data_IF_748628633105
#
_entry.id   IF_748628633105
#
_cell.length_a   1.000
_cell.length_b   1.000
_cell.length_c   1.000
_cell.angle_alpha   90.00
_cell.angle_beta   90.00
_cell.angle_gamma   90.00
#
_symmetry.space_group_name_H-M   'P 1'
#
loop_
_entity.id
_entity.type
_entity.pdbx_description
1 polymer ?
#
# COMPACT_ATOMS: atom_id res chain seq x y z
N UNK A 1 -3.20 -4.25 27.31
CA UNK A 1 -3.70 -3.58 26.31
C UNK A 1 -4.43 -4.02 24.95
N UNK A 2 -5.23 -4.01 24.99
CA UNK A 2 -5.89 -4.64 22.90
C UNK A 2 -5.83 -3.69 22.27
N UNK A 3 -4.96 -3.75 21.23
CA UNK A 3 -4.80 -2.43 20.47
C UNK A 3 -6.00 -2.72 19.50
N UNK A 4 -6.95 -1.83 19.12
CA UNK A 4 -7.73 -1.86 18.60
C UNK A 4 -7.60 -2.52 16.90
N UNK A 5 -8.53 -3.28 16.29
CA UNK A 5 -8.39 -3.61 15.13
C UNK A 5 -7.96 -2.89 14.14
N UNK A 6 -7.23 -3.10 13.35
CA UNK A 6 -6.96 -1.87 12.78
C UNK A 6 -6.92 -2.09 10.74
N UNK A 7 -7.78 -2.84 10.76
CA UNK A 7 -8.01 -3.78 9.25
C UNK A 7 -8.87 -3.15 8.46
N UNK A 8 -10.27 -2.56 9.17
CA UNK A 8 -11.12 -1.56 8.33
C UNK A 8 -10.77 -0.06 8.33
N UNK A 9 -10.01 0.16 9.21
CA UNK A 9 -9.25 1.98 8.92
C UNK A 9 -8.03 1.97 7.78
N UNK A 10 -7.27 0.55 7.78
CA UNK A 10 -6.12 0.48 7.04
C UNK A 10 -6.80 0.36 5.39
N UNK A 11 -7.82 -0.59 5.25
CA UNK A 11 -8.45 -0.25 3.85
C UNK A 11 -8.93 0.65 3.11
N UNK A 12 -9.43 1.69 4.09
CA UNK A 12 -9.90 2.85 3.69
C UNK A 12 -8.62 3.60 3.60
N UNK A 13 -7.63 3.56 4.54
CA UNK A 13 -6.25 4.25 4.02
C UNK A 13 -5.43 4.30 2.70
N UNK A 14 -5.28 2.78 2.73
CA UNK A 14 -5.09 2.36 1.24
C UNK A 14 -6.14 2.84 0.31
N UNK A 15 -6.92 3.13 0.37
CA UNK A 15 -8.11 3.85 -0.55
C UNK A 15 -7.95 5.65 -0.40
N UNK A 16 -7.87 5.92 0.49
CA UNK A 16 -7.90 7.34 1.15
C UNK A 16 -6.79 7.95 0.83
N UNK A 17 -5.28 7.47 1.92
CA UNK A 17 -4.45 7.88 1.75
C UNK A 17 -4.35 8.37 0.50
N UNK A 18 -5.11 8.73 -0.91
CA UNK A 18 -4.60 9.89 -1.85
C UNK A 18 -5.16 10.99 -1.79
N UNK A 19 -5.32 11.59 -0.24
CA UNK A 19 -6.37 12.85 -0.12
C UNK A 19 -5.05 13.04 1.37
N UNK A 20 -3.62 13.43 1.26
CA UNK A 20 -3.20 13.84 1.95
C UNK A 20 -3.00 15.29 1.70
N UNK A 21 -4.02 16.29 1.82
CA UNK A 21 -3.84 18.07 0.96
C UNK A 21 -3.03 18.46 2.31
N UNK A 22 -1.70 18.11 2.13
CA UNK A 22 -1.31 19.03 3.19
C UNK A 22 -1.51 20.70 2.76
N UNK A 23 -1.62 21.42 3.49
CA UNK A 23 -1.77 22.80 3.46
C UNK A 23 -0.65 23.70 3.38
N UNK A 24 0.55 23.56 4.04
CA UNK A 24 1.75 24.33 3.41
C UNK A 24 2.69 23.84 2.00
N UNK A 25 3.19 25.10 1.25
CA UNK A 25 3.45 24.92 0.01
C UNK A 25 5.32 24.73 0.05
N UNK A 26 5.43 24.50 1.26
CA UNK A 26 7.00 24.42 1.71
C UNK A 26 7.03 22.75 2.15
N UNK A 27 6.56 22.34 3.21
CA UNK A 27 6.07 20.56 3.48
C UNK A 27 5.40 19.86 2.36
N UNK A 28 4.58 20.49 1.55
CA UNK A 28 4.70 19.48 0.16
C UNK A 28 6.06 19.23 -0.68
N UNK A 29 6.66 20.58 -0.67
CA UNK A 29 8.16 20.05 -1.67
C UNK A 29 9.11 19.29 -0.79
N UNK A 30 9.10 19.49 0.53
CA UNK A 30 10.20 18.08 0.96
C UNK A 30 9.37 17.26 1.07
N UNK A 31 8.04 16.38 1.41
CA UNK A 31 7.18 15.52 0.90
C UNK A 31 7.32 14.71 0.22
N UNK A 32 6.93 15.32 -1.08
CA UNK A 32 7.02 15.00 -2.92
C UNK A 32 8.46 14.77 -3.11
N UNK A 33 9.52 15.36 -2.81
CA UNK A 33 11.19 15.50 -2.49
C UNK A 33 11.78 13.88 -1.83
N UNK A 34 11.02 13.33 -0.96
CA UNK A 34 11.34 12.45 -0.09
C UNK A 34 10.57 10.93 -0.95
N UNK A 35 9.21 11.15 -1.53
CA UNK A 35 8.67 10.14 -2.23
C UNK A 35 9.72 9.68 -3.40
N UNK A 36 10.15 11.12 -3.89
CA UNK A 36 10.99 10.96 -4.79
C UNK A 36 12.14 10.33 -4.60
N UNK A 37 13.08 10.47 -3.52
CA UNK A 37 14.10 9.63 -3.18
C UNK A 37 13.90 8.28 -2.85
N UNK A 38 12.61 7.65 -2.33
CA UNK A 38 12.20 6.17 -2.29
C UNK A 38 11.82 5.73 -3.04
N UNK A 39 10.78 6.45 -4.30
CA UNK A 39 11.11 5.78 -5.75
C UNK A 39 12.48 5.44 -6.14
N UNK A 40 12.91 6.38 -5.85
CA UNK A 40 14.67 5.97 -6.85
C UNK A 40 15.34 4.58 -6.31
N UNK A 41 15.48 4.66 -4.90
CA UNK A 41 15.42 3.35 -4.18
C UNK A 41 14.89 2.35 -4.47
N UNK A 42 13.68 2.41 -4.49
CA UNK A 42 13.14 1.19 -4.85
C UNK A 42 13.44 0.36 -6.48
N UNK A 43 13.38 1.62 -7.12
CA UNK A 43 14.03 1.21 -8.76
C UNK A 43 15.42 0.81 -8.97
N UNK A 44 16.34 0.84 -7.87
CA UNK A 44 17.60 0.28 -7.60
C UNK A 44 17.68 -1.11 -7.48
N UNK A 45 16.41 -1.95 -6.87
CA UNK A 45 16.37 -2.92 -5.99
C UNK A 45 16.37 -4.03 -7.20
N UNK A 46 16.53 -5.53 -6.79
CA UNK A 46 16.01 -6.02 -7.30
C UNK A 46 14.61 -6.65 -7.57
N UNK A 47 14.15 -7.71 -8.29
CA UNK A 47 12.87 -8.50 -8.17
C UNK A 47 12.75 -9.25 -6.62
N UNK A 48 13.48 -9.68 -6.33
CA UNK A 48 13.48 -10.53 -4.83
C UNK A 48 13.31 -9.27 -4.29
N UNK A 49 14.54 -8.12 -3.96
CA UNK A 49 14.28 -7.17 -3.19
C UNK A 49 13.12 -6.39 -3.14
N UNK A 50 13.10 -5.94 -3.96
CA UNK A 50 11.39 -5.42 -4.21
C UNK A 50 10.34 -5.93 -3.33
N UNK A 51 10.45 -7.48 -3.65
CA UNK A 51 8.87 -8.34 -3.37
C UNK A 51 9.03 -8.53 -2.29
N UNK A 52 10.30 -8.46 -1.41
CA UNK A 52 10.49 -8.58 0.30
C UNK A 52 10.56 -7.67 0.83
N UNK A 53 10.98 -6.13 0.43
CA UNK A 53 10.29 -5.04 0.61
C UNK A 53 8.47 -4.67 0.53
N UNK A 54 8.07 -5.45 -0.14
CA UNK A 54 6.74 -5.23 -0.25
C UNK A 54 6.02 -6.00 0.67
N UNK A 55 6.60 -7.34 0.86
CA UNK A 55 6.18 -7.59 1.94
C UNK A 55 6.22 -7.24 3.55
N UNK A 56 7.66 -7.10 3.77
CA UNK A 56 7.86 -6.23 4.85
C UNK A 56 6.45 -4.88 5.49
N UNK A 57 6.53 -4.20 4.01
CA UNK A 57 5.75 -3.28 4.65
C UNK A 57 4.92 -3.61 5.13
N UNK A 58 3.79 -4.44 4.23
CA UNK A 58 2.24 -5.13 4.87
C UNK A 58 2.41 -5.65 6.02
N UNK A 59 3.52 -6.23 6.55
CA UNK A 59 3.41 -6.69 7.92
C UNK A 59 3.43 -5.48 8.52
N UNK A 60 4.39 -4.30 8.45
CA UNK A 60 4.41 -3.30 8.97
C UNK A 60 3.35 -2.35 9.10
N UNK A 61 2.59 -2.59 8.54
CA UNK A 61 1.27 -1.95 8.49
C UNK A 61 -0.32 -3.29 9.02
N UNK A 62 0.68 -3.90 9.68
CA UNK A 62 0.04 -4.80 10.38
C UNK A 62 -1.03 -5.86 10.38
N UNK A 63 -0.38 -6.27 8.29
CA UNK A 63 -1.40 -7.29 7.36
C UNK A 63 -0.49 -8.94 8.06
N UNK A 64 -1.67 -9.71 7.83
CA UNK A 64 -0.83 -10.98 7.94
C UNK A 64 -0.35 -11.64 6.45
N UNK A 65 0.37 -12.06 6.18
CA UNK A 65 1.16 -12.11 4.60
C UNK A 65 1.48 -13.54 5.35
N UNK A 66 0.98 -14.09 4.16
CA UNK A 66 1.43 -15.53 4.00
C UNK A 66 2.10 -15.63 2.29
N UNK A 67 3.46 -15.85 2.01
CA UNK A 67 4.15 -15.72 0.92
C UNK A 67 4.00 -17.37 0.10
N UNK A 68 3.54 -17.22 -0.84
CA UNK A 68 3.71 -18.34 -1.55
C UNK A 68 5.01 -18.78 -2.25
N UNK A 69 5.07 -20.40 -1.23
CA UNK A 69 7.07 -20.96 -1.66
C UNK A 69 6.60 -21.69 -3.01
N UNK A 70 5.84 -21.81 -3.34
CA UNK A 70 5.28 -22.20 -5.14
C UNK A 70 5.73 -20.84 -6.25
N UNK A 71 7.40 -20.63 -6.45
CA UNK A 71 7.84 -19.47 -7.45
C UNK A 71 7.36 -19.25 -8.23
N UNK A 72 6.21 -19.00 -9.05
CA UNK A 72 5.41 -19.00 -10.62
C UNK A 72 6.21 -18.05 -11.13
N UNK A 73 7.34 -17.47 -12.11
CA UNK A 73 7.62 -16.21 -12.32
C UNK A 73 6.29 -16.57 -13.64
N UNK A 74 5.19 -17.00 -13.58
CA UNK A 74 3.95 -16.77 -14.79
C UNK A 74 3.58 -15.09 -14.93
N UNK A 75 2.80 -14.48 -16.07
CA UNK A 75 2.08 -13.03 -15.77
C UNK A 75 1.06 -13.40 -14.71
N UNK A 76 0.52 -14.46 -13.86
CA UNK A 76 -0.71 -14.72 -13.45
C UNK A 76 -0.17 -15.02 -11.84
N UNK A 77 0.84 -15.26 -12.01
CA UNK A 77 1.55 -15.73 -10.44
C UNK A 77 1.27 -15.27 -9.69
N UNK A 78 0.38 -15.64 -8.32
CA UNK A 78 0.17 -15.33 -7.03
C UNK A 78 1.35 -15.61 -6.43
N UNK A 79 2.01 -14.79 -5.64
CA UNK A 79 3.05 -14.48 -4.66
C UNK A 79 2.90 -14.82 -2.95
N UNK A 80 1.69 -14.00 -2.95
CA UNK A 80 0.86 -13.80 -1.61
C UNK A 80 -0.02 -13.88 -1.45
N UNK A 81 -0.55 -14.02 -0.03
CA UNK A 81 -2.23 -14.08 0.25
C UNK A 81 -1.98 -13.59 1.65
N UNK A 82 -2.78 -12.90 2.16
CA UNK A 82 -3.31 -11.49 2.75
C UNK A 82 -4.84 -12.57 3.57
N UNK A 83 -4.82 -12.93 4.48
CA UNK A 83 -5.71 -13.23 5.64
C UNK A 83 -6.44 -12.30 6.57
N UNK A 84 -7.93 -11.77 6.21
CA UNK A 84 -8.15 -11.20 7.00
C UNK A 84 -8.83 -11.95 7.73
N UNK A 85 -9.03 -12.00 9.51
CA UNK A 85 -9.39 -12.77 10.53
C UNK A 85 -10.85 -12.18 10.92
N UNK A 86 -11.45 -11.97 9.49
CA UNK A 86 -12.93 -11.76 9.58
C UNK A 86 -13.88 -12.55 8.96
N UNK A 87 -15.01 -13.06 9.80
CA UNK A 87 -16.01 -14.02 8.95
C UNK A 87 -15.91 -13.80 7.88
N UNK A 88 -16.46 -14.46 6.32
CA UNK A 88 -17.14 -13.83 5.38
C UNK A 88 -15.93 -12.52 4.58
N UNK A 89 -14.80 -12.15 4.57
CA UNK A 89 -14.01 -11.82 4.01
C UNK A 89 -13.02 -12.81 3.14
N UNK A 90 -13.43 -12.20 1.74
CA UNK A 90 -12.17 -13.43 1.00
C UNK A 90 -10.93 -13.05 1.14
N UNK A 91 -10.34 -13.95 0.79
CA UNK A 91 -8.41 -13.50 0.52
C UNK A 91 -8.18 -12.72 -0.28
N UNK A 92 -6.55 -11.94 0.02
CA UNK A 92 -6.15 -10.87 -1.07
C UNK A 92 -5.04 -11.81 -1.31
N UNK A 93 -5.32 -12.07 -2.70
CA UNK A 93 -4.06 -12.44 -3.68
C UNK A 93 -3.08 -11.46 -4.12
N UNK A 94 -1.68 -11.88 -3.75
CA UNK A 94 -0.63 -10.66 -3.88
C UNK A 94 -0.10 -10.91 -5.35
N UNK A 95 0.49 -10.30 -6.17
CA UNK A 95 1.17 -10.03 -7.11
C UNK A 95 2.02 -8.91 -7.37
N UNK A 96 3.18 -9.13 -7.02
CA UNK A 96 4.48 -8.08 -7.05
C UNK A 96 5.32 -7.91 -8.21
N UNK A 97 5.37 -7.05 -9.46
CA UNK A 97 6.12 -6.96 -10.77
C UNK A 97 6.89 -5.64 -9.99
N UNK A 98 8.16 -5.66 -10.31
CA UNK A 98 9.77 -4.63 -10.67
C UNK A 98 9.31 -4.57 -12.16
N UNK A 99 9.68 -3.23 -12.83
CA UNK A 99 9.76 -2.75 -14.03
C UNK A 99 11.07 -2.57 -14.05
N UNK A 100 11.23 -2.23 -15.30
CA UNK A 100 11.82 -1.16 -15.62
C UNK A 100 11.37 0.42 -14.97
N UNK A 101 12.44 1.15 -14.68
CA UNK A 101 11.68 2.95 -14.71
C UNK A 101 11.05 3.22 -16.10
N UNK A 102 9.82 3.95 -15.39
CA UNK A 102 9.17 4.58 -17.24
C UNK A 102 8.45 3.96 -17.62
N UNK A 103 8.22 2.27 -17.13
CA UNK A 103 7.09 1.46 -17.14
C UNK A 103 5.79 1.51 -17.32
N UNK A 104 4.38 1.16 -18.07
CA UNK A 104 3.10 1.19 -17.56
C UNK A 104 2.73 0.27 -17.92
N UNK A 105 2.16 -0.49 -16.92
CA UNK A 105 1.22 -1.81 -16.95
C UNK A 105 -0.29 -1.45 -17.15
N UNK A 106 -0.02 -2.11 -18.70
CA UNK A 106 -1.23 -2.32 -18.99
C UNK A 106 -2.90 -3.51 -18.60
N UNK A 107 -3.94 -3.11 -19.04
CA UNK A 107 -4.83 -3.92 -18.83
C UNK A 107 -4.70 -5.54 -19.52
N UNK A 108 -4.26 -5.19 -20.53
CA UNK A 108 -3.78 -6.93 -21.11
C UNK A 108 -2.77 -7.85 -19.93
N UNK A 109 -1.44 -6.64 -19.81
CA UNK A 109 -0.28 -7.44 -18.61
C UNK A 109 -1.29 -8.00 -17.70
N UNK A 110 -2.55 -7.63 -16.99
CA UNK A 110 -3.46 -7.84 -15.50
C UNK A 110 -3.95 -8.96 -15.86
N UNK A 111 -4.37 -9.34 -17.25
CA UNK A 111 -5.52 -10.45 -17.71
C UNK A 111 -5.33 -11.44 -16.73
N UNK A 112 -4.37 -12.22 -16.77
CA UNK A 112 -3.56 -13.53 -15.90
C UNK A 112 -3.41 -13.77 -14.27
N UNK A 113 -3.61 -12.20 -14.25
CA UNK A 113 -3.43 -12.10 -12.21
C UNK A 113 -5.10 -12.08 -12.26
N UNK A 114 -6.05 -11.43 -12.47
CA UNK A 114 -7.46 -10.92 -12.97
C UNK A 114 -8.33 -12.27 -12.56
N UNK A 115 -7.89 -13.18 -13.88
CA UNK A 115 -8.71 -14.16 -14.01
C UNK A 115 -8.43 -15.08 -13.06
N UNK A 116 -6.73 -14.92 -12.07
CA UNK A 116 -6.09 -16.28 -10.95
C UNK A 116 -7.33 -15.42 -9.97
N UNK A 117 -7.24 -14.31 -9.83
CA UNK A 117 -8.08 -13.75 -8.36
C UNK A 117 -9.64 -14.29 -8.35
N UNK A 118 -10.48 -13.85 -9.89
CA UNK A 118 -11.77 -14.42 -10.25
C UNK A 118 -11.92 -15.57 -9.98
N UNK A 119 -11.21 -16.83 -10.72
CA UNK A 119 -11.22 -18.39 -10.16
C UNK A 119 -11.20 -18.40 -8.61
N UNK A 120 -10.85 -17.78 -7.67
CA UNK A 120 -10.74 -17.92 -6.38
C UNK A 120 -11.79 -17.24 -5.68
N UNK A 121 -12.15 -16.53 -6.07
CA UNK A 121 -13.65 -15.55 -5.52
C UNK A 121 -12.75 -14.85 -4.43
N UNK A 122 -11.03 -14.48 -4.79
CA UNK A 122 -10.98 -13.45 -3.71
C UNK A 122 -10.73 -11.90 -4.32
N UNK A 123 -9.84 -10.91 -3.61
CA UNK A 123 -9.40 -9.65 -4.42
C UNK A 123 -8.11 -9.62 -4.27
N UNK A 124 -7.78 -9.19 -5.44
CA UNK A 124 -6.26 -8.52 -6.15
C UNK A 124 -5.40 -7.62 -5.35
N UNK A 125 -4.09 -8.02 -5.30
CA UNK A 125 -3.24 -6.41 -4.50
C UNK A 125 -2.31 -6.71 -5.44
N UNK A 126 -2.01 -5.77 -6.68
CA UNK A 126 -1.48 -5.80 -7.73
C UNK A 126 -0.20 -4.61 -7.02
N UNK A 127 0.61 -5.04 -6.90
CA UNK A 127 2.28 -4.03 -6.38
C UNK A 127 2.99 -3.84 -7.43
N UNK A 128 3.47 -2.21 -8.08
CA UNK A 128 4.51 -2.50 -8.48
C UNK A 128 5.49 -0.92 -8.71
N UNK A 129 6.71 -0.57 -9.25
CA UNK A 129 7.46 0.34 -8.89
C UNK A 129 7.17 1.25 -10.47
N UNK A 130 6.28 0.94 -11.28
CA UNK A 130 5.50 1.20 -12.35
C UNK A 130 4.44 2.43 -12.31
N UNK A 131 4.27 2.88 -12.97
CA UNK A 131 2.43 3.68 -13.20
C UNK A 131 1.55 2.64 -13.86
N UNK A 132 0.50 2.45 -13.59
CA UNK A 132 -1.16 2.13 -14.73
C UNK A 132 -1.11 2.59 -15.29
N UNK A 133 -2.04 2.21 -16.60
CA UNK A 133 -2.34 3.09 -17.48
C UNK A 133 -4.11 3.51 -17.01
N UNK A 134 -4.72 4.16 -17.45
CA UNK A 134 -6.30 4.23 -17.42
C UNK A 134 -7.23 3.23 -17.89
N UNK A 135 -6.59 2.11 -18.67
CA UNK A 135 -7.27 1.31 -19.08
C UNK A 135 -7.18 -0.21 -17.68
N UNK A 136 -6.00 -0.03 -17.31
CA UNK A 136 -5.58 -1.10 -16.39
C UNK A 136 -5.56 -0.52 -15.24
N UNK A 137 -6.29 0.56 -14.58
CA UNK A 137 -6.92 1.12 -13.38
C UNK A 137 -8.69 0.99 -13.80
N UNK A 138 -9.60 0.70 -14.91
CA UNK A 138 -10.67 0.74 -15.02
C UNK A 138 -10.97 -1.31 -15.09
N UNK A 139 -9.79 -2.04 -15.67
CA UNK A 139 -9.76 -3.02 -15.26
C UNK A 139 -9.93 -3.84 -13.76
N UNK A 140 -9.08 -3.17 -13.08
CA UNK A 140 -8.60 -3.72 -12.10
C UNK A 140 -10.29 -2.90 -11.10
N UNK A 141 -10.59 -1.73 -11.46
CA UNK A 141 -11.85 -1.60 -10.47
C UNK A 141 -13.08 -2.69 -10.60
N UNK A 142 -13.02 -3.21 -11.84
CA UNK A 142 -13.93 -4.48 -11.98
C UNK A 142 -13.55 -6.12 -11.81
N UNK A 143 -12.34 -6.06 -11.84
CA UNK A 143 -12.08 -7.50 -11.66
C UNK A 143 -11.50 -7.07 -9.91
N UNK A 144 -11.70 -6.15 -9.18
CA UNK A 144 -11.67 -5.83 -7.34
C UNK A 144 -10.47 -6.31 -7.38
N UNK A 145 -9.47 -5.71 -8.34
CA UNK A 145 -7.66 -6.01 -7.58
C UNK A 145 -7.64 -4.00 -7.27
N UNK A 146 -6.69 -4.09 -6.23
CA UNK A 146 -6.36 -2.72 -5.65
C UNK A 146 -4.76 -3.26 -6.34
N UNK A 147 -4.79 -1.48 -7.07
CA UNK A 147 -3.33 -1.41 -7.48
C UNK A 147 -2.38 -0.26 -6.64
N UNK A 148 -1.25 -0.77 -6.19
CA UNK A 148 -0.24 -0.03 -5.69
C UNK A 148 0.75 0.37 -6.28
N UNK A 149 1.29 1.28 -7.01
CA UNK A 149 1.98 1.95 -7.77
C UNK A 149 3.36 2.55 -6.83
N UNK A 150 4.63 2.93 -7.56
CA UNK A 150 6.16 3.37 -6.43
C UNK A 150 5.24 4.37 -6.02
N UNK A 151 4.46 5.56 -6.25
CA UNK A 151 4.40 6.66 -5.80
C UNK A 151 2.93 6.31 -4.19
N UNK A 152 2.42 5.36 -4.47
CA UNK A 152 1.49 4.83 -3.57
C UNK A 152 2.20 3.79 -2.49
N UNK A 153 3.43 3.11 -2.86
CA UNK A 153 4.11 2.16 -1.91
C UNK A 153 5.18 3.04 -1.25
N UNK A 154 6.03 4.26 -1.66
CA UNK A 154 6.29 5.56 -1.08
C UNK A 154 5.89 6.13 -0.06
N UNK A 155 4.72 6.64 -0.16
CA UNK A 155 3.59 7.18 0.67
C UNK A 155 3.40 6.62 1.99
N UNK A 156 2.73 5.20 1.64
CA UNK A 156 2.81 4.02 2.58
C UNK A 156 4.16 3.80 3.36
N UNK A 157 5.29 3.96 2.89
CA UNK A 157 6.69 3.80 3.64
C UNK A 157 6.79 4.70 4.29
N UNK A 158 6.46 6.06 4.11
CA UNK A 158 6.42 7.98 4.62
C UNK A 158 5.68 7.55 5.67
N UNK A 159 4.51 7.24 6.15
CA UNK A 159 3.31 7.01 6.85
C UNK A 159 3.15 6.16 7.77
N UNK A 160 4.48 4.71 7.68
CA UNK A 160 3.94 3.62 8.75
C UNK A 160 5.98 3.80 8.86
N UNK A 161 6.76 4.68 8.55
CA UNK A 161 8.05 5.28 9.07
C UNK A 161 8.65 3.85 8.61
N UNK A 162 8.64 3.17 7.28
CA UNK A 162 9.68 1.70 6.88
C UNK A 162 10.38 2.46 6.27
N UNK A 163 11.70 2.03 6.24
CA UNK A 163 12.65 2.24 5.87
C UNK A 163 13.01 3.99 5.80
N UNK A 164 12.49 4.89 6.96
CA UNK A 164 12.39 6.37 6.98
C UNK A 164 13.00 6.45 8.57
N UNK A 165 14.08 7.74 8.37
CA UNK A 165 14.39 7.80 9.69
C UNK A 165 13.32 9.14 10.00
N UNK A 166 13.08 9.20 11.13
CA UNK A 166 11.88 10.53 11.88
C UNK A 166 13.30 11.42 12.67
N UNK A 167 13.80 12.74 11.43
CA UNK A 167 14.89 13.34 12.37
C UNK A 167 13.96 14.13 13.55
N UNK A 168 12.98 14.74 13.69
CA UNK A 168 12.16 15.50 14.86
C UNK A 168 11.15 15.03 15.21
N UNK A 169 10.16 14.88 16.19
CA UNK A 169 9.01 15.17 16.50
C UNK A 169 8.78 15.99 17.14
N UNK A 170 8.24 16.68 17.03
CA UNK A 170 7.51 17.92 17.53
C UNK A 170 5.97 17.76 17.86
N UNK A 171 5.69 17.54 18.98
CA UNK A 171 4.21 17.56 19.70
C UNK A 171 3.74 17.96 20.28
N UNK A 172 2.92 18.60 19.42
CA UNK A 172 2.10 20.26 20.28
C UNK A 172 1.00 20.10 20.97
N UNK A 173 1.45 20.19 22.23
CA UNK A 173 -0.37 19.88 22.77
C UNK A 173 -0.81 21.25 23.16
N UNK A 174 -2.17 21.33 23.08
CA UNK A 174 -3.02 22.48 23.27
C UNK A 174 -4.27 22.27 24.32
N UNK A 175 -3.82 22.65 25.22
CA UNK A 175 -5.79 23.24 26.20
C UNK A 175 -6.61 23.03 25.65
N UNK A 176 -8.15 21.86 25.41
CA UNK A 176 -8.74 21.98 25.10
C UNK A 176 -9.73 23.31 26.47
N UNK A 177 -10.35 24.16 26.55
CA UNK A 177 -10.62 24.92 27.57
C UNK A 177 -12.25 24.51 27.87
N UNK A 178 -13.19 23.72 26.80
CA UNK A 178 -14.21 23.10 26.95
C UNK A 178 -14.44 21.63 28.04
N UNK A 179 -13.38 21.44 28.33
CA UNK A 179 -12.95 20.17 28.73
C UNK A 179 -13.17 20.59 30.34
N UNK A 180 -12.95 21.53 30.69
CA UNK A 180 -13.00 22.10 32.30
C UNK A 180 -14.76 22.97 32.41
N UNK A 181 -15.36 22.73 31.53
CA UNK A 181 -16.81 23.25 31.56
C UNK A 181 -17.49 21.86 32.65
N UNK A 182 -16.86 20.90 32.72
CA UNK A 182 -17.27 19.45 32.66
C UNK A 182 -17.36 19.52 33.88
N UNK A 183 -16.44 20.20 34.53
CA UNK A 183 -16.14 20.11 36.04
C UNK A 183 -16.01 21.44 36.87
N UNK A 184 -16.71 22.19 36.41
CA UNK A 184 -17.36 23.65 36.71
C UNK A 184 -18.72 22.95 37.89
N UNK A 185 -18.27 22.34 38.78
CA UNK A 185 -19.85 22.39 39.68
C UNK A 185 -20.21 23.54 40.50
#
# INVERSE_FOLDING_TARGET
MRFGNPTAIHYNMLMSGLNLSTNNNSESSDYEGLVSQITAGVNGLSQAGFEQLVYDLLIRMGYEVFKNARKRTSAGAIQGIIIEDRPGYNPIYIQVRKLEPGSIITSWSMQAFGDAVERRAGRGLLVTNAAFSKPAQDYAKQKRIILMDGKILARLMIVHNFCVNVKEVVEVKSIDPSVFNRYRI
#
